data_IF_334568695615
#
_entry.id   IF_334568695615
#
_cell.length_a   1.000
_cell.length_b   1.000
_cell.length_c   1.000
_cell.angle_alpha   90.00
_cell.angle_beta   90.00
_cell.angle_gamma   90.00
#
_symmetry.space_group_name_H-M   'P 1'
#
loop_
_entity.id
_entity.type
_entity.pdbx_description
1 polymer ?
#
# COMPACT_ATOMS: atom_id res chain seq x y z
N UNK A 1 17.81 -43.16 8.83
CA UNK A 1 17.05 -43.59 7.87
C UNK A 1 16.30 -44.48 7.32
N UNK A 2 14.85 -43.94 7.61
CA UNK A 2 13.37 -44.55 7.80
C UNK A 2 12.22 -43.49 7.49
N UNK A 3 12.08 -42.36 7.39
CA UNK A 3 10.93 -41.20 6.93
C UNK A 3 10.88 -40.70 5.92
N UNK A 4 12.13 -41.17 4.77
CA UNK A 4 11.85 -39.97 3.66
C UNK A 4 11.32 -41.11 2.62
N UNK A 5 11.61 -42.22 3.02
CA UNK A 5 11.60 -43.23 1.80
C UNK A 5 9.88 -43.55 1.97
N UNK A 6 8.71 -43.30 2.62
CA UNK A 6 7.25 -43.27 2.86
C UNK A 6 6.65 -42.69 1.84
N UNK A 7 7.22 -41.12 1.98
CA UNK A 7 6.58 -40.18 0.67
C UNK A 7 6.58 -40.67 -0.70
N UNK A 8 7.84 -41.42 -1.00
CA UNK A 8 7.83 -41.77 -2.66
C UNK A 8 6.65 -42.80 -2.58
N UNK A 9 6.04 -43.54 -1.90
CA UNK A 9 5.35 -44.49 -2.39
C UNK A 9 3.80 -44.49 -2.43
N UNK A 10 3.04 -43.47 -1.70
CA UNK A 10 1.87 -42.77 -2.20
C UNK A 10 1.17 -42.13 -2.86
N UNK A 11 2.07 -41.60 -3.86
CA UNK A 11 1.18 -40.70 -5.14
C UNK A 11 1.25 -40.06 -4.84
N UNK A 12 1.35 -39.15 -3.74
CA UNK A 12 1.07 -37.54 -3.46
C UNK A 12 1.75 -36.78 -4.48
N UNK A 13 1.16 -36.29 -5.43
CA UNK A 13 1.26 -34.88 -5.93
C UNK A 13 1.37 -33.91 -4.50
N UNK A 14 3.13 -33.65 -4.67
CA UNK A 14 3.48 -32.42 -3.65
C UNK A 14 2.75 -31.15 -4.69
N UNK A 15 1.87 -30.59 -4.32
CA UNK A 15 1.56 -29.55 -5.27
C UNK A 15 2.21 -28.45 -4.45
N UNK A 16 3.44 -28.31 -4.78
CA UNK A 16 4.34 -27.34 -4.32
C UNK A 16 3.53 -25.94 -4.68
N UNK A 17 2.85 -25.41 -3.62
CA UNK A 17 1.97 -24.12 -3.37
C UNK A 17 3.05 -23.28 -4.10
N UNK A 18 3.11 -22.62 -5.16
CA UNK A 18 3.45 -21.44 -5.63
C UNK A 18 2.91 -20.84 -5.11
N UNK A 19 4.04 -19.88 -4.15
CA UNK A 19 4.32 -18.59 -3.81
C UNK A 19 3.69 -17.29 -4.60
N UNK A 20 1.98 -17.47 -4.58
CA UNK A 20 1.81 -16.04 -5.55
C UNK A 20 2.35 -14.58 -5.39
N UNK A 21 3.16 -14.33 -6.04
CA UNK A 21 3.35 -13.13 -6.24
C UNK A 21 2.66 -12.30 -6.54
N UNK A 22 1.70 -11.05 -6.21
CA UNK A 22 0.71 -10.16 -6.90
C UNK A 22 1.61 -8.80 -6.63
N UNK A 23 1.55 -8.26 -7.85
CA UNK A 23 2.29 -7.23 -8.47
C UNK A 23 0.84 -6.10 -8.57
N UNK A 24 1.08 -4.71 -7.59
CA UNK A 24 0.07 -3.95 -7.52
C UNK A 24 0.54 -2.68 -7.96
N UNK A 25 0.42 -2.12 -9.55
CA UNK A 25 0.19 -0.35 -9.59
C UNK A 25 -0.41 0.29 -8.24
N UNK A 26 0.35 1.24 -7.73
CA UNK A 26 -0.39 2.47 -6.90
C UNK A 26 -0.12 4.00 -7.23
N UNK A 27 -1.72 4.48 -7.74
CA UNK A 27 -1.13 6.18 -7.82
C UNK A 27 -2.07 6.53 -6.71
N UNK A 28 -0.55 7.83 -6.54
CA UNK A 28 -1.42 8.68 -5.24
C UNK A 28 -1.82 9.72 -5.98
N UNK A 29 -3.58 10.13 -5.50
CA UNK A 29 -4.07 11.32 -5.60
C UNK A 29 -3.88 12.04 -4.51
N UNK A 30 -2.83 13.16 -4.41
CA UNK A 30 -2.56 13.94 -3.20
C UNK A 30 -3.24 15.20 -3.01
N UNK A 31 -3.95 15.49 -1.86
CA UNK A 31 -4.79 16.93 -1.33
C UNK A 31 -3.61 18.32 -2.01
N UNK A 32 -4.44 18.94 -1.32
CA UNK A 32 -3.59 20.56 -1.63
C UNK A 32 -2.98 20.56 -0.23
N UNK A 33 -3.89 19.82 0.87
CA UNK A 33 -3.14 19.77 2.13
C UNK A 33 -2.00 19.16 2.27
N UNK A 34 -1.88 18.12 1.91
CA UNK A 34 -0.46 17.73 1.65
C UNK A 34 0.56 18.47 1.20
N UNK A 35 0.18 19.04 0.29
CA UNK A 35 1.15 19.44 -0.70
C UNK A 35 1.58 20.60 -0.28
N UNK A 36 0.75 21.54 0.20
CA UNK A 36 1.17 22.68 1.36
C UNK A 36 1.82 22.50 2.58
N UNK A 37 1.52 21.85 3.40
CA UNK A 37 2.04 21.13 4.43
C UNK A 37 3.68 21.21 4.05
N UNK A 38 3.57 20.29 3.06
CA UNK A 38 5.64 19.61 2.82
C UNK A 38 6.47 21.10 1.99
N UNK A 39 5.38 21.92 1.68
CA UNK A 39 6.01 23.59 1.33
C UNK A 39 6.12 23.89 2.14
N UNK A 40 5.05 24.41 3.46
CA UNK A 40 5.49 25.14 4.54
C UNK A 40 6.82 24.72 5.46
N UNK A 41 6.87 23.09 5.51
CA UNK A 41 7.64 22.55 6.55
C UNK A 41 9.20 22.23 5.66
N UNK A 42 9.77 22.81 4.40
CA UNK A 42 10.63 23.17 3.78
C UNK A 42 11.29 21.63 3.67
N UNK A 43 10.57 20.57 3.35
CA UNK A 43 11.20 19.14 3.14
C UNK A 43 11.84 19.58 1.64
N UNK A 44 13.01 18.37 2.03
CA UNK A 44 13.92 19.01 0.77
C UNK A 44 13.76 17.74 0.16
N UNK A 45 13.35 16.72 0.47
CA UNK A 45 12.50 15.22 -0.38
C UNK A 45 11.41 15.42 -1.66
N UNK A 46 12.10 15.30 -3.06
CA UNK A 46 10.57 15.35 -3.78
C UNK A 46 8.99 14.60 -3.06
N UNK A 47 7.83 15.25 -3.40
CA UNK A 47 6.62 14.43 -2.71
C UNK A 47 6.99 12.85 -3.74
N UNK A 48 7.20 13.04 -5.23
CA UNK A 48 7.23 11.67 -5.56
C UNK A 48 8.03 10.43 -4.81
N UNK A 49 9.60 11.03 -4.50
CA UNK A 49 10.55 10.63 -3.33
C UNK A 49 10.09 9.84 -2.24
N UNK A 50 9.67 10.33 -1.51
CA UNK A 50 8.85 10.26 -0.18
C UNK A 50 7.85 9.47 -0.57
N UNK A 51 6.72 9.60 -1.75
CA UNK A 51 5.54 8.50 -1.91
C UNK A 51 5.92 7.18 -2.30
N UNK A 52 7.23 7.10 -3.13
CA UNK A 52 8.20 5.79 -2.85
C UNK A 52 8.61 5.28 -2.20
N UNK A 53 9.06 5.99 -1.10
CA UNK A 53 9.41 5.37 -0.09
C UNK A 53 8.76 4.63 1.19
N UNK A 54 7.23 6.16 1.15
CA UNK A 54 5.91 5.35 1.59
C UNK A 54 5.81 3.89 1.72
N UNK A 55 5.46 3.87 0.12
CA UNK A 55 4.71 2.33 -0.86
C UNK A 55 5.87 1.09 -0.25
N UNK A 56 7.22 1.75 -0.55
CA UNK A 56 8.27 0.28 0.07
C UNK A 56 8.14 0.43 1.56
N UNK A 57 7.49 0.62 2.33
CA UNK A 57 7.43 0.47 3.92
C UNK A 57 6.08 -0.21 4.18
N UNK A 58 5.27 0.09 3.41
CA UNK A 58 3.92 -0.68 3.22
C UNK A 58 4.08 -2.15 2.50
N UNK A 59 4.89 -2.04 1.89
CA UNK A 59 5.54 -3.47 0.68
C UNK A 59 5.92 -4.48 2.44
N UNK A 60 7.33 -3.95 2.65
CA UNK A 60 7.61 -4.65 3.87
C UNK A 60 7.16 -4.88 4.98
N UNK A 61 5.74 -4.08 5.36
CA UNK A 61 4.38 -4.41 6.39
C UNK A 61 3.61 -5.43 5.77
N UNK A 62 3.49 -5.27 4.50
CA UNK A 62 2.66 -6.41 4.04
C UNK A 62 3.26 -7.64 4.16
N UNK A 63 4.47 -7.90 3.93
CA UNK A 63 5.36 -9.01 4.28
C UNK A 63 5.20 -9.61 5.32
N UNK A 64 5.39 -8.93 6.35
CA UNK A 64 4.94 -9.73 7.59
C UNK A 64 3.78 -10.00 8.12
N UNK A 65 2.75 -9.95 7.50
CA UNK A 65 0.98 -10.16 7.66
C UNK A 65 1.01 -11.59 6.81
N UNK A 66 0.12 -12.44 7.33
CA UNK A 66 -0.52 -13.52 6.46
C UNK A 66 -1.12 -12.88 5.19
N UNK A 67 -0.66 -12.39 4.03
CA UNK A 67 -0.64 -12.26 3.06
C UNK A 67 0.36 -12.86 1.73
N UNK A 68 -0.35 -13.35 0.73
CA UNK A 68 0.58 -13.38 -0.52
C UNK A 68 1.22 -12.18 -0.27
N UNK A 69 2.86 -12.90 -1.25
CA UNK A 69 3.49 -11.82 -1.37
C UNK A 69 3.13 -10.50 -2.35
N UNK A 70 2.82 -9.21 -1.81
CA UNK A 70 2.79 -8.24 -2.54
C UNK A 70 4.15 -7.27 -3.02
N UNK A 71 4.04 -7.06 -4.32
CA UNK A 71 5.34 -6.20 -4.46
C UNK A 71 3.92 -4.66 -4.77
N UNK A 72 4.79 -3.44 -4.20
CA UNK A 72 4.21 -2.39 -4.85
C UNK A 72 4.68 -1.46 -6.08
N UNK A 73 4.17 -0.91 -7.00
CA UNK A 73 4.98 0.12 -7.63
C UNK A 73 4.11 1.56 -7.68
N UNK A 74 4.66 2.46 -7.73
CA UNK A 74 4.54 4.12 -7.95
C UNK A 74 4.12 4.10 -9.47
N UNK A 75 2.88 4.04 -9.77
CA UNK A 75 2.53 4.34 -11.39
C UNK A 75 2.41 5.96 -11.39
N UNK A 76 2.13 6.61 -10.32
CA UNK A 76 1.86 8.13 -10.93
C UNK A 76 1.60 8.69 -9.41
N UNK A 77 1.67 9.77 -9.35
CA UNK A 77 1.57 11.03 -8.62
C UNK A 77 0.99 12.53 -8.90
N UNK A 78 -0.43 12.53 -8.54
CA UNK A 78 -1.08 13.71 -8.74
C UNK A 78 -1.63 14.48 -7.71
N UNK A 79 -1.51 15.73 -8.14
CA UNK A 79 -1.69 16.63 -6.96
C UNK A 79 -3.11 17.31 -7.27
N UNK A 80 -3.86 17.59 -6.68
CA UNK A 80 -5.51 17.91 -6.79
C UNK A 80 -5.33 19.74 -6.79
N UNK A 81 -6.65 20.30 -7.08
CA UNK A 81 -6.51 21.46 -7.06
C UNK A 81 -7.82 21.64 -5.79
N UNK A 82 -8.00 22.73 -5.12
CA UNK A 82 -9.67 22.76 -4.16
C UNK A 82 -10.02 22.70 -5.35
N UNK A 83 -10.61 22.23 -6.14
CA UNK A 83 -11.94 23.00 -7.11
C UNK A 83 -12.33 21.45 -7.51
N UNK A 84 -11.20 20.77 -7.40
CA UNK A 84 -11.21 19.15 -7.94
C UNK A 84 -11.50 18.31 -6.53
N UNK A 85 -11.23 18.77 -5.24
CA UNK A 85 -11.45 18.36 -4.20
C UNK A 85 -12.64 18.86 -3.25
N UNK A 86 -13.67 19.58 -4.09
CA UNK A 86 -15.15 19.81 -3.66
C UNK A 86 -16.04 18.92 -4.64
N UNK A 87 -15.41 17.95 -5.35
CA UNK A 87 -16.06 16.47 -5.76
C UNK A 87 -16.11 15.82 -5.21
N UNK A 88 -15.02 15.51 -4.20
CA UNK A 88 -14.73 14.03 -3.54
C UNK A 88 -15.98 14.06 -2.51
N UNK A 89 -16.06 12.68 -2.29
CA UNK A 89 -17.37 12.96 -1.71
C UNK A 89 -16.84 12.70 -0.06
N UNK A 90 -17.35 14.36 0.76
CA UNK A 90 -17.05 14.34 2.12
C UNK A 90 -16.99 13.10 2.82
N UNK A 91 -16.51 12.23 3.66
CA UNK A 91 -16.86 11.50 4.54
C UNK A 91 -16.93 12.02 5.85
N UNK A 92 -17.89 12.62 6.24
CA UNK A 92 -18.72 12.72 7.44
C UNK A 92 -18.29 12.37 8.44
N UNK A 93 -16.73 12.48 8.97
CA UNK A 93 -16.27 12.06 10.52
C UNK A 93 -15.73 12.91 11.19
N UNK A 94 -16.21 13.53 12.80
CA UNK A 94 -15.87 14.07 13.93
C UNK A 94 -16.26 15.30 13.86
N UNK A 95 -17.53 16.15 13.83
CA UNK A 95 -17.65 17.41 14.64
C UNK A 95 -18.76 17.80 15.31
N UNK A 96 -20.18 16.90 15.57
CA UNK A 96 -21.04 17.50 16.08
C UNK A 96 -21.25 17.29 17.43
N UNK A 97 -20.08 17.80 17.62
CA UNK A 97 -20.29 18.48 19.76
C UNK A 97 -21.82 18.76 19.97
N UNK A 98 -22.94 18.34 20.19
CA UNK A 98 -24.24 18.49 20.80
C UNK A 98 -23.89 19.05 21.99
N UNK A 99 -24.02 20.55 21.58
CA UNK A 99 -23.70 21.54 23.15
C UNK A 99 -25.19 21.46 23.45
N UNK A 100 -25.18 20.60 24.83
CA UNK A 100 -26.04 20.30 25.82
C UNK A 100 -25.68 20.61 27.55
#
# INVERSE_FOLDING_TARGET
>A
MKAWVMFMALGFIIVEAREQVITLGVRFVCDTWIVEARSTKNHTTPLRDYLQIFLNNVELYLQKSECPKIKLFLTGVNETTKEDELIFEKTDTEGKKNNT
#
